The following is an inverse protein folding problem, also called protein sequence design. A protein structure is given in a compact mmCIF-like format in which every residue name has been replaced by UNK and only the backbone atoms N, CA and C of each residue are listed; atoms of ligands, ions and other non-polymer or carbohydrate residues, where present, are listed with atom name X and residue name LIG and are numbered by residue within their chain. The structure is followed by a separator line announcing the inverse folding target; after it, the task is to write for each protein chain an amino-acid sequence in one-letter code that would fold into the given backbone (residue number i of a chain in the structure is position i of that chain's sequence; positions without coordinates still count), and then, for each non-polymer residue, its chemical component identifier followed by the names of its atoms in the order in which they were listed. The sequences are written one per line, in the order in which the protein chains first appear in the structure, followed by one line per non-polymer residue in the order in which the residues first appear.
data_IF_509861945171
#
_entry.id   IF_509861945171
#
_cell.length_a   1.000
_cell.length_b   1.000
_cell.length_c   1.000
_cell.angle_alpha   90.00
_cell.angle_beta   90.00
_cell.angle_gamma   90.00
#
_symmetry.space_group_name_H-M   'P 1'
#
loop_
_entity.id
_entity.type
_entity.pdbx_description
1 polymer ?
#
# COMPACT_ATOMS: atom_id res chain seq x y z
N UNK A 1 -11.45 16.52 16.14
CA UNK A 1 -10.71 15.94 14.88
C UNK A 1 -11.08 15.08 14.16
N UNK A 2 -11.65 14.75 13.44
CA UNK A 2 -11.75 13.67 12.15
C UNK A 2 -10.78 13.13 11.40
N UNK A 3 -10.07 12.06 11.99
CA UNK A 3 -9.39 11.15 11.63
C UNK A 3 -10.06 10.56 10.57
N UNK A 4 -9.37 11.20 8.79
CA UNK A 4 -9.77 10.42 7.87
C UNK A 4 -9.26 9.51 7.40
N UNK A 5 -9.90 8.70 7.86
CA UNK A 5 -9.51 6.90 7.41
C UNK A 5 -9.48 6.50 5.83
N UNK A 6 -8.55 7.06 5.07
CA UNK A 6 -8.22 7.20 3.69
C UNK A 6 -7.81 5.58 3.37
N UNK A 7 -8.90 5.00 3.07
CA UNK A 7 -9.53 3.48 2.43
C UNK A 7 -9.96 3.60 1.27
N UNK A 8 -10.94 4.84 1.16
CA UNK A 8 -11.70 5.17 0.10
C UNK A 8 -11.34 6.80 -0.18
N UNK A 9 -11.60 7.04 -1.20
CA UNK A 9 -11.60 8.83 -1.34
C UNK A 9 -13.48 9.15 -0.81
N UNK A 10 -13.18 10.10 0.35
CA UNK A 10 -14.51 10.28 0.82
C UNK A 10 -15.61 10.29 -0.26
N UNK A 11 -16.73 10.17 0.08
CA UNK A 11 -17.86 10.46 -0.81
C UNK A 11 -18.17 11.90 -1.53
N UNK A 12 -18.29 12.70 -0.73
CA UNK A 12 -18.68 13.89 -0.50
C UNK A 12 -17.17 14.82 -1.64
N UNK A 13 -16.00 14.33 -1.33
CA UNK A 13 -14.87 14.68 -2.34
C UNK A 13 -14.65 14.10 -3.53
N UNK A 14 -15.57 12.82 -3.67
CA UNK A 14 -15.80 12.67 -4.85
C UNK A 14 -16.75 12.82 -5.67
N UNK A 15 -17.85 13.43 -5.20
CA UNK A 15 -19.14 13.79 -5.65
C UNK A 15 -18.44 15.70 -6.01
N UNK A 16 -17.76 16.45 -5.56
CA UNK A 16 -17.47 17.26 -6.02
C UNK A 16 -15.93 17.33 -6.84
N UNK A 17 -15.33 16.66 -6.88
CA UNK A 17 -14.36 16.28 -7.94
C UNK A 17 -15.41 15.92 -9.28
N UNK A 18 -16.23 14.96 -9.37
CA UNK A 18 -17.62 14.45 -9.95
C UNK A 18 -18.04 15.68 -11.03
N UNK A 19 -18.41 16.40 -9.97
CA UNK A 19 -19.07 18.25 -10.90
C UNK A 19 -18.52 19.05 -11.19
N UNK A 20 -17.03 19.03 -11.04
CA UNK A 20 -15.99 20.11 -11.18
C UNK A 20 -15.63 21.30 -10.13
N UNK A 21 -15.86 21.11 -9.01
CA UNK A 21 -16.43 22.33 -8.19
C UNK A 21 -15.35 22.55 -7.24
N UNK A 22 -14.36 22.02 -7.65
CA UNK A 22 -13.01 22.08 -6.73
C UNK A 22 -12.04 22.50 -7.39
N UNK A 23 -11.06 23.78 -6.92
CA UNK A 23 -10.04 24.75 -8.00
C UNK A 23 -9.20 23.86 -7.70
N UNK A 24 -7.86 24.42 -8.87
CA UNK A 24 -6.88 23.69 -8.70
C UNK A 24 -5.91 23.79 -7.39
N UNK A 25 -5.95 24.61 -6.57
CA UNK A 25 -5.26 24.47 -5.05
C UNK A 25 -5.90 23.33 -3.98
N UNK A 26 -7.61 23.33 -3.99
CA UNK A 26 -8.09 22.20 -3.09
C UNK A 26 -7.43 20.74 -4.23
N UNK A 27 -7.61 20.66 -5.34
CA UNK A 27 -6.93 19.73 -5.93
C UNK A 27 -5.88 18.76 -5.42
N UNK A 28 -4.92 20.07 -5.37
CA UNK A 28 -3.47 20.26 -5.25
C UNK A 28 -3.26 19.69 -3.36
N UNK A 29 -4.08 20.05 -2.71
CA UNK A 29 -3.95 20.28 -1.24
C UNK A 29 -4.84 18.46 -1.17
N UNK A 30 -5.73 17.88 -1.87
CA UNK A 30 -6.05 16.58 -1.53
C UNK A 30 -4.77 15.52 -2.48
N UNK A 31 -4.10 15.67 -3.36
CA UNK A 31 -3.25 15.37 -3.74
C UNK A 31 -2.05 15.39 -2.66
N UNK A 32 -1.70 16.23 -1.96
CA UNK A 32 -0.48 16.28 -0.87
C UNK A 32 -1.22 15.38 0.51
N UNK A 33 -2.28 15.39 1.00
CA UNK A 33 -2.75 13.90 1.71
C UNK A 33 -2.52 12.92 1.21
N UNK A 34 -2.72 12.57 0.13
CA UNK A 34 -2.93 11.38 -0.53
C UNK A 34 -1.64 11.05 -1.07
N UNK A 35 -0.49 11.91 -0.67
CA UNK A 35 0.54 11.32 -1.40
C UNK A 35 1.52 11.16 0.22
N UNK A 36 1.11 11.81 1.06
CA UNK A 36 1.26 11.95 2.49
C UNK A 36 1.06 10.33 3.11
N UNK A 37 -0.62 10.34 3.10
CA UNK A 37 -1.08 8.44 2.90
C UNK A 37 0.20 7.83 2.75
N UNK A 38 0.28 7.50 1.16
CA UNK A 38 0.95 7.06 0.61
C UNK A 38 2.07 6.24 1.49
N UNK A 39 3.15 7.47 1.49
CA UNK A 39 4.43 7.72 2.36
C UNK A 39 4.08 7.11 3.27
N UNK A 40 2.67 7.01 4.45
CA UNK A 40 2.87 6.48 5.73
C UNK A 40 2.47 4.90 5.63
N UNK A 41 1.74 4.54 4.42
CA UNK A 41 1.26 3.31 3.96
C UNK A 41 2.48 2.74 3.69
N UNK A 42 3.14 3.08 2.76
CA UNK A 42 4.87 2.55 2.28
C UNK A 42 5.67 2.10 3.45
N UNK A 43 6.04 3.04 4.60
CA UNK A 43 6.79 2.83 5.62
C UNK A 43 6.00 1.95 6.46
N UNK A 44 4.77 2.30 6.90
CA UNK A 44 4.47 1.10 7.46
C UNK A 44 4.25 -0.19 7.11
N UNK A 45 4.24 -0.66 5.73
CA UNK A 45 4.85 -1.84 5.06
C UNK A 45 5.88 -2.24 4.93
N UNK A 46 7.07 -1.55 5.05
CA UNK A 46 8.12 -1.32 4.76
C UNK A 46 8.68 -2.10 6.47
N UNK A 47 7.92 -1.81 7.66
CA UNK A 47 8.50 -1.65 8.30
C UNK A 47 7.40 -3.59 9.13
N UNK A 48 5.96 -3.18 8.55
CA UNK A 48 5.87 -4.96 8.69
C UNK A 48 6.60 -5.86 8.04
N UNK A 49 7.15 -5.93 6.31
CA UNK A 49 7.82 -6.59 5.89
C UNK A 49 9.18 -6.58 7.06
N UNK A 50 10.40 -5.78 7.45
CA UNK A 50 11.18 -5.98 7.84
C UNK A 50 10.46 -6.91 9.45
N UNK A 51 9.86 -6.85 10.39
CA UNK A 51 9.04 -7.16 11.36
C UNK A 51 8.84 -8.70 11.60
N UNK A 52 8.57 -8.47 10.18
CA UNK A 52 8.38 -10.43 9.57
C UNK A 52 9.76 -10.82 9.29
N UNK A 53 10.23 -10.75 8.56
CA UNK A 53 11.70 -11.07 8.55
C UNK A 53 12.32 -11.47 9.58
N UNK A 54 12.46 -10.61 10.78
CA UNK A 54 12.77 -10.57 11.52
C UNK A 54 12.24 -11.86 12.96
N UNK A 55 10.83 -12.30 12.62
CA UNK A 55 10.39 -13.08 13.34
C UNK A 55 10.62 -14.37 12.47
N UNK A 56 11.08 -14.65 10.89
CA UNK A 56 11.40 -15.99 10.51
C UNK A 56 12.54 -15.95 10.71
N UNK A 57 13.75 -15.26 10.64
CA UNK A 57 15.12 -15.21 11.01
C UNK A 57 15.50 -15.93 12.28
N UNK A 58 14.05 -15.61 13.23
CA UNK A 58 14.64 -16.16 15.14
C UNK A 58 13.75 -17.68 14.80
N UNK A 59 12.83 -18.22 13.87
CA UNK A 59 12.33 -19.07 13.78
C UNK A 59 13.24 -20.06 13.11
N UNK A 60 13.75 -19.29 12.14
CA UNK A 60 15.01 -20.26 11.43
C UNK A 60 16.18 -20.84 12.70
N UNK A 61 16.46 -19.65 13.48
CA UNK A 61 17.84 -20.40 14.00
C UNK A 61 17.31 -20.97 15.03
N UNK A 62 15.70 -21.11 15.77
CA UNK A 62 15.27 -21.93 16.63
C UNK A 62 15.09 -23.21 16.62
N UNK A 63 14.30 -23.32 15.02
CA UNK A 63 14.04 -24.45 14.26
C UNK A 63 15.38 -25.81 13.73
N UNK A 64 16.23 -24.61 13.23
CA UNK A 64 17.62 -25.41 13.18
C UNK A 64 18.28 -26.04 14.56
N UNK A 65 18.23 -24.95 15.82
CA UNK A 65 18.75 -25.89 17.18
C UNK A 65 18.19 -26.95 17.47
N UNK A 66 16.77 -27.45 16.70
CA UNK A 66 16.04 -27.88 17.20
C UNK A 66 15.64 -29.57 16.56
N UNK A 67 16.55 -29.16 15.41
CA UNK A 67 15.99 -29.90 14.21
C UNK A 67 17.26 -31.10 13.66
N UNK A 68 16.91 -32.37 14.17
CA UNK A 68 17.21 -33.63 13.39
C UNK A 68 18.22 -34.04 12.05
N UNK A 69 16.93 -33.60 11.50
CA UNK A 69 17.16 -33.77 9.86
C UNK A 69 17.13 -32.26 9.09
N UNK A 70 18.35 -31.68 8.82
CA UNK A 70 17.85 -30.13 8.08
C UNK A 70 17.62 -29.56 6.73
N UNK A 71 17.47 -30.73 6.00
CA UNK A 71 17.43 -31.18 4.62
C UNK A 71 15.74 -30.62 4.67
N UNK A 72 14.81 -30.77 4.87
CA UNK A 72 13.12 -30.50 5.07
C UNK A 72 13.00 -29.89 5.33
N UNK A 73 13.67 -29.36 6.88
CA UNK A 73 13.33 -27.66 7.16
C UNK A 73 13.23 -26.88 6.02
N UNK A 74 14.64 -26.75 4.91
CA UNK A 74 15.20 -25.89 4.14
C UNK A 74 14.03 -25.45 2.83
N UNK A 75 13.26 -26.95 2.60
CA UNK A 75 12.20 -27.23 1.78
C UNK A 75 10.82 -26.41 2.38
N UNK A 76 10.73 -26.86 3.61
CA UNK A 76 9.33 -26.03 4.05
C UNK A 76 9.07 -24.70 4.36
N UNK A 77 11.04 -23.78 4.76
CA UNK A 77 11.03 -22.47 5.17
C UNK A 77 11.40 -22.12 3.25
N UNK A 78 11.58 -22.38 2.06
CA UNK A 78 11.37 -21.68 0.96
C UNK A 78 9.97 -21.93 0.71
N UNK A 79 9.03 -22.90 0.71
CA UNK A 79 7.89 -22.77 0.53
C UNK A 79 7.14 -21.57 1.33
N UNK A 80 7.14 -21.11 2.88
CA UNK A 80 7.04 -20.37 3.78
C UNK A 80 7.20 -18.90 3.21
N UNK A 81 8.55 -18.98 2.98
CA UNK A 81 8.72 -17.31 2.51
C UNK A 81 8.37 -17.30 1.33
N UNK A 82 7.89 -18.17 0.28
CA UNK A 82 7.60 -17.84 -1.22
C UNK A 82 6.01 -17.41 -1.30
N UNK A 83 5.25 -18.05 -0.44
CA UNK A 83 3.92 -17.60 0.61
C UNK A 83 4.13 -15.86 1.19
N UNK A 84 4.77 -15.70 1.69
CA UNK A 84 4.91 -14.79 2.08
C UNK A 84 4.98 -13.20 1.57
N UNK A 85 6.53 -13.72 0.49
CA UNK A 85 6.80 -13.12 -0.58
C UNK A 85 5.04 -12.53 -1.63
N UNK A 86 4.33 -13.83 -1.94
CA UNK A 86 3.05 -13.34 -2.57
C UNK A 86 2.33 -12.44 -1.82
N UNK A 87 2.02 -12.96 -0.67
CA UNK A 87 1.10 -11.84 0.10
C UNK A 87 1.45 -10.29 0.59
N UNK A 88 3.05 -10.29 0.49
CA UNK A 88 3.41 -8.99 0.28
C UNK A 88 3.48 -8.30 -0.95
N UNK A 89 3.38 -9.13 -2.10
CA UNK A 89 3.10 -8.37 -3.13
C UNK A 89 1.56 -7.79 -3.64
N UNK A 90 0.77 -9.17 -3.08
CA UNK A 90 -0.69 -8.86 -2.92
C UNK A 90 -1.13 -7.44 -2.28
N UNK A 91 -0.75 -7.20 -0.81
CA UNK A 91 -0.70 -6.71 -0.10
C UNK A 91 -0.79 -5.06 -0.48
N UNK A 92 0.84 -4.93 -1.12
CA UNK A 92 1.33 -3.72 -1.46
C UNK A 92 0.60 -3.84 -2.95
N UNK A 93 0.20 -4.53 -3.73
CA UNK A 93 -1.02 -4.01 -4.51
C UNK A 93 -1.84 -3.61 -4.35
N UNK A 94 -2.78 -4.08 -3.10
CA UNK A 94 -4.07 -3.36 -2.52
C UNK A 94 -3.76 -2.12 -1.81
N UNK A 95 -2.99 -1.80 -1.29
CA UNK A 95 -2.35 -0.95 -0.41
C UNK A 95 -2.36 0.33 -1.26
N UNK A 96 -1.54 0.08 -1.78
CA UNK A 96 -0.65 0.81 -3.17
C UNK A 96 -1.54 1.65 -4.56
N UNK A 97 -1.86 0.11 -4.70
CA UNK A 97 -2.66 0.46 -6.61
C UNK A 97 -4.06 1.13 -6.42
N UNK A 98 -4.89 0.50 -5.72
CA UNK A 98 -5.75 0.57 -5.45
C UNK A 98 -6.38 2.49 -5.20
N UNK A 99 -5.80 3.10 -4.35
CA UNK A 99 -6.20 4.42 -4.14
C UNK A 99 -5.49 4.93 -5.47
N UNK A 100 -4.06 4.57 -6.01
CA UNK A 100 -4.07 5.44 -7.18
C UNK A 100 -4.28 5.01 -8.57
N UNK A 101 -4.94 3.61 -8.37
CA UNK A 101 -5.65 3.68 -9.97
C UNK A 101 -7.41 4.38 -9.76
N UNK A 102 -8.13 4.89 -8.22
CA UNK A 102 -9.04 5.45 -8.28
C UNK A 102 -9.36 7.24 -8.48
N UNK A 103 -7.82 7.31 -7.83
CA UNK A 103 -7.73 8.63 -8.01
C UNK A 103 -6.98 9.47 -9.17
N UNK A 104 -6.05 8.74 -10.00
CA UNK A 104 -5.96 8.49 -11.79
C UNK A 104 -7.19 8.71 -12.43
N UNK A 105 -8.38 7.56 -12.08
CA UNK A 105 -8.90 6.94 -13.12
C UNK A 105 -10.14 8.64 -13.10
N UNK A 106 -10.46 8.63 -12.16
CA UNK A 106 -11.13 10.18 -11.77
C UNK A 106 -10.68 11.31 -11.72
N UNK A 107 -9.33 11.48 -11.79
CA UNK A 107 -8.92 12.80 -12.53
C UNK A 107 -8.79 12.84 -14.27
N UNK A 108 -8.44 12.02 -15.08
CA UNK A 108 -8.23 11.79 -15.79
C UNK A 108 -9.55 11.36 -16.76
N UNK A 109 -11.01 11.35 -15.99
CA UNK A 109 -12.08 11.27 -16.54
C UNK A 109 -12.76 12.67 -16.36
N UNK A 110 -12.65 13.66 -15.32
CA UNK A 110 -13.19 14.67 -14.69
C UNK A 110 -12.14 16.24 -15.28
N UNK A 111 -10.90 15.94 -15.20
CA UNK A 111 -10.05 16.50 -14.93
C UNK A 111 -9.14 16.39 -16.05
N UNK A 112 -9.02 16.19 -17.11
CA UNK A 112 -8.19 14.95 -18.48
C UNK A 112 -7.04 16.51 -18.48
N UNK A 113 -7.22 17.72 -18.55
CA UNK A 113 -6.43 19.08 -18.56
C UNK A 113 -5.33 19.02 -17.53
N UNK A 114 -5.84 18.60 -16.41
CA UNK A 114 -4.36 18.39 -15.15
C UNK A 114 -4.20 16.81 -15.20
N UNK A 115 -4.43 15.92 -15.78
CA UNK A 115 -4.11 14.56 -15.45
C UNK A 115 -2.59 14.38 -15.55
N UNK A 116 -2.16 15.04 -16.41
CA UNK A 116 -0.60 15.03 -16.33
C UNK A 116 0.26 15.93 -15.68
N UNK A 117 -0.71 16.75 -14.96
CA UNK A 117 0.32 17.38 -13.32
C UNK A 117 -0.05 16.61 -12.13
N UNK A 118 -1.26 15.78 -12.10
CA UNK A 118 -1.57 15.00 -10.96
C UNK A 118 -1.09 14.09 -10.59
N UNK A 119 -0.73 12.95 -11.53
CA UNK A 119 -0.49 11.90 -11.63
C UNK A 119 0.24 11.72 -10.59
N UNK A 120 -0.34 10.17 -9.44
CA UNK A 120 0.25 10.00 -8.48
C UNK A 120 0.87 8.36 -8.68
#
# INVERSE_FOLDING_TARGET
MAKIFIAKLDADTKHKICHKELSLEQLKFIYSILLKEQKRKHKAFQAAVCLTLLILAILLILTFFLSEKPDILWICFAMLAAMLVLVFILVWFLSMGYLKLQFNHLIQKHYAEYANLLKL
#
